data_IF_066024002539
#
_entry.id   IF_066024002539
#
_cell.length_a   1.000
_cell.length_b   1.000
_cell.length_c   1.000
_cell.angle_alpha   90.00
_cell.angle_beta   90.00
_cell.angle_gamma   90.00
#
_symmetry.space_group_name_H-M   'P 1'
#
loop_
_entity.id
_entity.type
_entity.pdbx_description
1 polymer ?
#
# COMPACT_ATOMS: atom_id res chain seq x y z
N UNK A 1 7.29 -70.99 -31.23
CA UNK A 1 6.27 -70.29 -30.35
C UNK A 1 6.83 -69.38 -29.48
N UNK A 2 6.31 -68.05 -30.25
CA UNK A 2 6.57 -66.73 -29.82
C UNK A 2 5.86 -65.60 -28.87
N UNK A 3 6.61 -66.06 -27.71
CA UNK A 3 5.19 -65.37 -26.08
C UNK A 3 5.71 -63.62 -26.52
N UNK A 4 4.53 -63.12 -26.62
CA UNK A 4 4.36 -61.77 -26.54
C UNK A 4 4.37 -61.38 -25.11
N UNK A 5 5.00 -60.63 -24.71
CA UNK A 5 4.82 -60.10 -23.40
C UNK A 5 4.37 -58.31 -23.48
N UNK A 6 2.96 -58.49 -23.46
CA UNK A 6 2.49 -57.21 -23.02
C UNK A 6 2.69 -56.26 -21.64
N UNK A 7 3.39 -55.70 -21.95
CA UNK A 7 4.46 -54.40 -20.95
C UNK A 7 2.98 -53.93 -20.79
N UNK A 8 2.33 -53.84 -19.49
CA UNK A 8 1.37 -52.66 -18.93
C UNK A 8 1.85 -51.75 -18.49
N UNK A 9 1.79 -50.34 -18.89
CA UNK A 9 2.22 -49.21 -18.27
C UNK A 9 1.03 -48.34 -17.93
N UNK A 10 1.04 -48.42 -16.25
CA UNK A 10 0.04 -47.62 -15.83
C UNK A 10 0.30 -46.24 -16.19
N UNK A 11 -0.78 -45.61 -16.65
CA UNK A 11 -1.27 -44.39 -17.10
C UNK A 11 -1.51 -43.61 -15.76
N UNK A 12 -0.91 -43.07 -15.06
CA UNK A 12 -0.63 -41.99 -14.07
C UNK A 12 -1.44 -40.97 -14.41
N UNK A 13 -2.76 -40.60 -13.71
CA UNK A 13 -3.52 -39.70 -14.64
C UNK A 13 -3.30 -38.71 -13.44
N UNK A 14 -2.74 -37.47 -13.81
CA UNK A 14 -2.15 -36.35 -12.73
C UNK A 14 -3.60 -35.65 -12.99
N UNK A 15 -3.92 -35.52 -11.91
CA UNK A 15 -5.17 -35.27 -11.94
C UNK A 15 -4.91 -33.61 -11.03
N UNK A 16 -4.93 -32.93 -12.45
CA UNK A 16 -4.36 -31.30 -11.77
C UNK A 16 -6.17 -30.80 -11.24
N UNK A 17 -6.20 -30.80 -9.71
CA UNK A 17 -6.97 -30.09 -9.30
C UNK A 17 -6.96 -28.56 -9.49
N UNK A 18 -8.08 -27.82 -9.84
CA UNK A 18 -7.85 -26.53 -9.59
C UNK A 18 -7.88 -25.89 -8.48
N UNK A 19 -6.63 -25.33 -8.12
CA UNK A 19 -5.98 -24.16 -7.06
C UNK A 19 -7.28 -24.13 -6.73
N UNK A 20 -8.43 -23.66 -6.48
CA UNK A 20 -8.95 -22.44 -5.86
C UNK A 20 -8.12 -21.99 -5.58
N UNK A 21 -8.12 -20.63 -5.86
CA UNK A 21 -7.06 -19.51 -5.21
C UNK A 21 -8.12 -18.60 -4.18
N UNK A 22 -8.25 -19.31 -3.38
CA UNK A 22 -9.10 -18.51 -2.33
C UNK A 22 -8.12 -17.34 -1.69
N UNK A 23 -6.84 -17.29 -2.10
CA UNK A 23 -6.36 -15.91 -1.59
C UNK A 23 -6.35 -14.72 -2.59
N UNK A 24 -6.44 -15.22 -4.13
CA UNK A 24 -6.62 -14.01 -5.20
C UNK A 24 -8.15 -13.86 -4.47
N UNK A 25 -8.92 -14.87 -4.21
CA UNK A 25 -10.44 -14.43 -4.24
C UNK A 25 -10.64 -13.10 -3.00
N UNK A 26 -9.60 -13.52 -1.69
CA UNK A 26 -9.99 -12.69 -0.71
C UNK A 26 -9.31 -11.21 -0.95
N UNK A 27 -8.49 -10.96 -1.65
CA UNK A 27 -7.29 -9.86 -2.04
C UNK A 27 -8.77 -9.09 -3.30
N UNK A 28 -9.16 -9.60 -4.37
CA UNK A 28 -10.24 -9.34 -5.12
C UNK A 28 -11.26 -8.55 -4.37
N UNK A 29 -11.93 -9.59 -3.43
CA UNK A 29 -12.78 -9.26 -2.54
C UNK A 29 -12.62 -8.12 -1.61
N UNK A 30 -11.92 -7.63 -1.10
CA UNK A 30 -11.39 -6.68 -0.01
C UNK A 30 -10.78 -5.68 -1.33
N UNK A 31 -10.15 -5.20 -1.84
CA UNK A 31 -10.38 -4.75 -3.14
C UNK A 31 -11.54 -3.67 -3.89
N UNK A 32 -12.63 -4.55 -4.02
CA UNK A 32 -13.17 -4.14 -4.81
C UNK A 32 -14.53 -3.20 -3.31
N UNK A 33 -14.07 -3.19 -2.63
CA UNK A 33 -14.83 -2.41 -1.24
C UNK A 33 -13.85 -1.17 -0.90
N UNK A 34 -12.86 -1.24 -1.65
CA UNK A 34 -11.64 0.12 -1.03
C UNK A 34 -12.04 1.17 -2.89
N UNK A 35 -11.80 2.91 -2.44
CA UNK A 35 -11.84 3.76 -3.42
C UNK A 35 -10.99 3.69 -4.67
N UNK A 36 -10.09 2.45 -4.57
CA UNK A 36 -8.89 2.52 -5.49
C UNK A 36 -9.04 0.91 -5.75
N UNK A 37 -9.92 0.49 -6.29
CA UNK A 37 -9.97 -0.85 -6.80
C UNK A 37 -8.50 -1.22 -7.35
N UNK A 38 -7.98 -0.57 -8.69
CA UNK A 38 -6.39 -1.32 -9.29
C UNK A 38 -5.21 -0.86 -8.40
N UNK A 39 -5.60 0.17 -7.55
CA UNK A 39 -4.41 0.53 -6.70
C UNK A 39 -4.00 -0.47 -5.73
N UNK A 40 -5.23 -1.05 -4.79
CA UNK A 40 -5.27 -2.02 -3.90
C UNK A 40 -4.78 -2.91 -4.80
N UNK A 41 -5.60 -3.72 -5.59
CA UNK A 41 -5.04 -5.16 -6.33
C UNK A 41 -3.76 -4.80 -6.23
N UNK A 42 -3.08 -4.27 -7.30
CA UNK A 42 -1.89 -4.14 -7.74
C UNK A 42 -0.76 -4.29 -6.84
N UNK A 43 -1.00 -3.23 -5.28
CA UNK A 43 -0.10 -3.33 -4.26
C UNK A 43 -0.01 -4.52 -3.64
N UNK A 44 -1.07 -5.05 -3.20
CA UNK A 44 -1.48 -6.60 -2.54
C UNK A 44 -0.61 -7.48 -3.35
N UNK A 45 -0.90 -7.56 -4.42
CA UNK A 45 -0.39 -8.67 -5.25
C UNK A 45 0.84 -8.59 -5.40
N UNK A 46 1.55 -7.51 -5.21
CA UNK A 46 3.41 -7.37 -5.47
C UNK A 46 3.84 -8.00 -4.25
N UNK A 47 2.74 -7.91 -3.10
CA UNK A 47 3.96 -8.63 -1.96
C UNK A 47 3.10 -10.20 -1.77
N UNK A 48 3.77 -11.20 -1.33
CA UNK A 48 3.72 -12.52 -1.45
C UNK A 48 3.05 -12.81 0.03
N UNK A 49 3.06 -11.93 0.97
CA UNK A 49 2.52 -12.69 2.16
C UNK A 49 1.07 -12.33 1.93
N UNK A 50 0.79 -11.35 1.35
CA UNK A 50 -0.64 -11.03 0.86
C UNK A 50 -1.66 -12.11 0.67
N UNK A 51 -0.68 -13.47 0.03
CA UNK A 51 -1.83 -15.01 -0.54
C UNK A 51 -2.01 -15.43 0.43
N UNK A 52 -1.37 -15.36 1.97
CA UNK A 52 -1.80 -15.98 3.08
C UNK A 52 -2.26 -15.41 4.57
N UNK A 53 -2.55 -13.63 3.79
CA UNK A 53 -3.47 -13.27 4.97
C UNK A 53 -4.71 -13.17 4.96
N UNK A 54 -5.22 -12.70 6.16
CA UNK A 54 -6.60 -12.24 6.18
C UNK A 54 -6.65 -10.73 5.83
N UNK A 55 -7.98 -10.08 6.34
CA UNK A 55 -8.18 -8.82 6.13
C UNK A 55 -7.79 -8.13 6.89
N UNK A 56 -7.05 -8.25 7.91
CA UNK A 56 -6.39 -7.87 8.99
C UNK A 56 -5.13 -7.97 8.43
N UNK A 57 -4.50 -8.79 7.94
CA UNK A 57 -2.92 -8.89 7.28
C UNK A 57 -2.80 -8.12 6.13
N UNK A 58 -3.94 -8.22 5.19
CA UNK A 58 -3.73 -7.58 4.33
C UNK A 58 -3.82 -5.93 4.19
N UNK A 59 -4.38 -5.24 5.98
CA UNK A 59 -4.81 -3.85 6.03
C UNK A 59 -3.81 -3.54 6.38
N UNK A 60 -2.61 -4.50 7.26
CA UNK A 60 -1.25 -4.27 7.31
C UNK A 60 -0.45 -4.39 6.49
N UNK A 61 -0.25 -4.97 5.51
CA UNK A 61 0.51 -5.12 4.38
C UNK A 61 -0.07 -3.85 3.32
N UNK A 62 -1.25 -3.36 3.47
CA UNK A 62 -0.73 -1.66 3.24
C UNK A 62 -0.41 -0.71 3.99
N UNK A 63 -0.46 -1.01 5.11
CA UNK A 63 -0.41 0.11 5.81
C UNK A 63 1.63 0.23 5.81
N UNK A 64 1.97 -0.84 5.50
CA UNK A 64 3.28 -1.04 5.61
C UNK A 64 4.04 -0.43 4.06
N UNK A 65 3.32 -0.94 3.27
CA UNK A 65 3.20 -0.62 1.94
C UNK A 65 3.55 1.05 1.49
N UNK A 66 2.45 1.79 2.31
CA UNK A 66 2.49 3.11 2.65
C UNK A 66 3.44 3.83 3.21
N UNK A 67 3.70 3.31 4.75
CA UNK A 67 4.76 3.78 5.06
C UNK A 67 6.37 4.05 4.41
N UNK A 68 6.58 2.42 3.76
CA UNK A 68 7.85 2.87 2.55
C UNK A 68 7.26 4.21 1.33
N UNK A 69 6.11 3.75 0.87
CA UNK A 69 5.99 4.98 -0.15
C UNK A 69 6.30 6.49 0.56
N UNK A 70 5.70 6.54 1.91
CA UNK A 70 5.87 8.26 2.25
C UNK A 70 7.34 8.27 2.79
N UNK A 71 8.20 7.34 3.18
CA UNK A 71 9.45 7.26 3.40
C UNK A 71 10.19 7.40 1.88
N UNK A 72 9.72 7.01 1.07
CA UNK A 72 10.82 7.45 -0.44
C UNK A 72 10.10 8.87 -1.49
N UNK A 73 8.63 9.04 -0.78
CA UNK A 73 8.42 10.21 -0.50
C UNK A 73 9.26 11.06 0.12
N UNK A 74 9.08 10.98 1.02
CA UNK A 74 10.26 12.58 2.18
C UNK A 74 11.64 11.88 1.74
N UNK A 75 12.33 11.10 1.34
CA UNK A 75 13.54 10.44 0.59
C UNK A 75 13.84 12.02 -0.83
N UNK A 76 12.87 11.74 -1.69
CA UNK A 76 12.70 12.33 -2.95
C UNK A 76 12.92 14.08 -2.36
N UNK A 77 12.05 14.50 -1.57
CA UNK A 77 11.80 15.86 -0.65
C UNK A 77 12.95 16.47 -0.62
N UNK A 78 13.63 15.76 0.35
CA UNK A 78 15.21 15.78 0.49
C UNK A 78 16.08 16.07 -0.12
N UNK A 79 16.14 14.72 -1.40
CA UNK A 79 17.08 15.15 -2.59
C UNK A 79 16.95 16.00 -3.57
N UNK A 80 15.69 16.60 -3.50
CA UNK A 80 15.38 17.89 -4.22
C UNK A 80 16.27 19.26 -3.78
N UNK A 81 15.71 19.23 -2.04
CA UNK A 81 16.34 20.25 -1.06
C UNK A 81 18.12 20.26 -1.13
N UNK A 82 18.51 19.04 -1.16
CA UNK A 82 19.65 19.42 -1.35
C UNK A 82 20.80 20.07 -2.81
N UNK A 83 19.57 20.04 -3.67
CA UNK A 83 20.32 20.51 -5.08
C UNK A 83 20.10 21.70 -5.06
N UNK A 84 19.96 23.00 -4.36
CA UNK A 84 19.54 23.97 -4.16
C UNK A 84 18.88 24.89 -4.85
N UNK A 85 17.41 24.11 -5.03
CA UNK A 85 17.02 25.17 -5.53
C UNK A 85 16.89 26.75 -5.67
N UNK A 86 15.69 26.83 -6.21
CA UNK A 86 15.13 28.64 -5.73
C UNK A 86 14.48 28.65 -4.94
N UNK A 87 14.59 30.07 -4.23
CA UNK A 87 13.93 30.18 -2.88
C UNK A 87 12.91 29.90 -2.68
N UNK A 88 12.31 30.08 -3.62
CA UNK A 88 10.66 29.98 -3.45
C UNK A 88 10.00 28.18 -3.19
N UNK A 89 10.82 27.85 -4.54
CA UNK A 89 10.66 25.84 -4.71
C UNK A 89 11.38 25.26 -3.26
N UNK A 90 12.82 26.20 -2.26
CA UNK A 90 13.32 25.11 -1.37
C UNK A 90 12.17 25.43 -0.63
N UNK A 91 11.52 26.45 -0.01
CA UNK A 91 10.48 26.86 0.96
C UNK A 91 9.43 25.98 0.98
N UNK A 92 9.04 25.58 -0.17
CA UNK A 92 7.40 24.75 -0.35
C UNK A 92 8.07 23.24 -0.13
N UNK A 93 9.45 22.78 -0.40
CA UNK A 93 9.71 21.35 -0.26
C UNK A 93 10.11 21.55 1.69
N UNK A 94 10.65 22.29 1.72
CA UNK A 94 11.06 22.31 3.30
C UNK A 94 9.79 22.14 3.94
N UNK A 95 8.70 22.77 3.97
CA UNK A 95 7.71 22.76 4.12
C UNK A 95 6.44 21.22 4.47
N UNK A 96 6.84 20.68 2.76
CA UNK A 96 6.66 19.36 2.69
C UNK A 96 7.73 18.19 3.53
N UNK A 97 8.79 18.57 3.47
CA UNK A 97 9.50 18.02 4.62
C UNK A 97 9.13 17.70 6.07
N UNK A 98 8.62 19.00 6.55
CA UNK A 98 8.31 19.20 8.25
C UNK A 98 7.25 18.48 8.24
N UNK A 99 6.15 18.33 7.03
CA UNK A 99 4.53 17.31 7.34
C UNK A 99 5.52 15.89 7.44
N UNK A 100 6.01 15.65 6.14
CA UNK A 100 6.20 14.82 6.10
C UNK A 100 6.76 13.80 6.81
N UNK A 101 7.94 14.12 7.64
CA UNK A 101 9.03 14.09 8.72
C UNK A 101 8.32 12.91 10.03
N UNK A 102 7.06 13.80 10.67
CA UNK A 102 6.50 13.20 11.89
C UNK A 102 5.40 12.28 11.35
N UNK A 103 5.15 12.12 9.80
CA UNK A 103 4.26 10.85 9.67
C UNK A 103 5.06 9.83 9.70
N UNK A 104 6.22 9.85 9.10
CA UNK A 104 7.13 8.63 8.92
C UNK A 104 8.10 8.32 10.37
N UNK A 105 8.31 8.94 10.76
CA UNK A 105 9.04 8.61 12.47
C UNK A 105 7.89 8.57 13.49
N UNK A 106 6.30 8.88 13.67
CA UNK A 106 5.46 8.54 14.34
C UNK A 106 4.43 8.12 14.35
N UNK A 107 3.50 8.91 12.91
CA UNK A 107 2.12 9.06 12.82
C UNK A 107 2.33 7.55 11.99
N UNK A 108 2.63 7.24 10.87
CA UNK A 108 2.57 5.53 10.49
C UNK A 108 2.68 4.30 11.15
N UNK A 109 3.94 4.72 12.13
CA UNK A 109 4.85 3.68 12.96
C UNK A 109 3.36 3.39 14.49
N UNK A 110 2.88 4.35 15.05
CA UNK A 110 1.66 4.20 15.57
C UNK A 110 0.68 3.74 15.40
N UNK A 111 -0.07 4.33 14.33
CA UNK A 111 -1.17 3.39 13.34
C UNK A 111 -0.78 1.92 12.85
N UNK A 112 0.57 1.51 12.79
CA UNK A 112 0.40 -0.15 12.26
C UNK A 112 0.49 -0.76 13.76
N UNK A 113 1.28 0.01 14.68
CA UNK A 113 1.26 -0.92 15.94
C UNK A 113 -0.13 -1.05 16.65
N UNK A 114 -0.88 0.01 16.58
CA UNK A 114 -2.55 0.02 16.44
C UNK A 114 -3.34 -1.21 16.08
N UNK A 115 -2.99 -1.43 14.22
CA UNK A 115 -3.07 -2.23 13.63
C UNK A 115 -3.24 -4.03 14.32
N UNK A 116 -1.85 -3.66 14.48
CA UNK A 116 -1.27 -5.06 14.95
C UNK A 116 -1.80 -5.55 16.18
N UNK A 117 -2.77 -4.87 17.39
CA UNK A 117 -3.28 -4.49 18.36
C UNK A 117 -4.99 -4.54 18.66
N UNK A 118 -5.14 -4.56 16.97
CA UNK A 118 -7.10 -4.49 17.20
C UNK A 118 -6.98 -3.15 17.08
N UNK A 119 -6.52 -1.56 17.78
CA UNK A 119 -6.93 -0.78 17.86
C UNK A 119 -7.66 0.18 16.71
N UNK A 120 -8.17 -0.58 15.50
CA UNK A 120 -8.71 -0.14 14.23
C UNK A 120 -9.19 1.40 14.58
N UNK A 121 -9.77 1.88 14.66
CA UNK A 121 -10.12 3.29 15.27
C UNK A 121 -9.02 4.11 15.51
N UNK A 122 -7.90 3.66 16.28
CA UNK A 122 -6.74 4.81 15.83
C UNK A 122 -6.23 4.62 14.70
N UNK A 123 -5.57 2.98 14.19
CA UNK A 123 -5.19 2.92 13.04
C UNK A 123 -5.55 3.57 12.25
N UNK A 124 -6.69 3.61 12.35
CA UNK A 124 -7.65 4.50 10.50
C UNK A 124 -7.34 6.07 11.30
N UNK A 125 -7.55 6.75 12.25
CA UNK A 125 -7.01 8.21 11.93
C UNK A 125 -5.69 8.47 11.27
N UNK A 126 -4.93 7.36 12.35
CA UNK A 126 -3.28 7.89 12.22
C UNK A 126 -2.91 7.84 10.63
N UNK A 127 -3.62 6.30 9.90
CA UNK A 127 -3.64 6.43 8.10
C UNK A 127 -4.40 7.93 7.59
N UNK A 128 -5.53 8.24 8.42
CA UNK A 128 -6.23 8.71 7.23
C UNK A 128 -5.58 10.67 7.25
N UNK A 129 -4.88 10.41 8.42
CA UNK A 129 -4.07 11.97 8.55
C UNK A 129 -3.14 11.81 7.61
N UNK A 130 -2.62 11.20 7.12
CA UNK A 130 -1.08 10.94 5.83
C UNK A 130 -1.95 11.75 4.44
N UNK A 131 -3.35 11.06 4.41
CA UNK A 131 -3.75 11.81 2.91
C UNK A 131 -3.91 13.25 3.46
N UNK A 132 -4.20 13.75 4.16
CA UNK A 132 -4.32 15.39 4.77
C UNK A 132 -3.10 15.90 4.53
N UNK A 133 -1.90 15.37 4.91
CA UNK A 133 -0.61 15.71 5.24
C UNK A 133 0.29 15.99 3.38
N UNK A 134 -0.28 15.02 2.43
CA UNK A 134 0.21 14.99 1.19
C UNK A 134 -0.99 16.17 0.59
N UNK A 135 -1.98 16.17 1.01
CA UNK A 135 -2.37 17.00 0.37
C UNK A 135 -2.39 18.67 0.69
N UNK A 136 -1.76 18.71 1.67
CA UNK A 136 -1.48 20.19 2.49
C UNK A 136 -0.11 20.41 1.61
N UNK A 137 0.94 19.44 1.61
CA UNK A 137 2.03 19.68 0.66
C UNK A 137 1.71 19.80 -0.77
N UNK A 138 0.74 19.45 -1.07
CA UNK A 138 0.52 19.52 -2.76
C UNK A 138 -0.04 20.85 -3.07
N UNK A 139 -0.95 21.36 -1.81
CA UNK A 139 -1.45 23.11 -2.01
C UNK A 139 -0.40 24.14 -1.54
N UNK A 140 1.02 23.51 -0.85
CA UNK A 140 1.79 24.47 -0.48
C UNK A 140 2.19 24.86 -2.61
N UNK A 141 2.48 24.29 -3.22
CA UNK A 141 3.01 24.41 -4.28
C UNK A 141 1.77 25.57 -5.25
N UNK A 142 0.38 25.95 -4.79
CA UNK A 142 -0.11 26.30 -5.51
C UNK A 142 0.12 28.06 -5.91
N UNK A 143 0.10 28.61 -7.18
CA UNK A 143 0.53 29.68 -7.38
C UNK A 143 1.42 29.56 -8.77
N UNK A 144 2.91 30.31 -9.03
CA UNK A 144 3.21 30.08 -10.09
C UNK A 144 4.29 28.84 -10.66
N UNK A 145 4.51 27.92 -9.38
CA UNK A 145 5.61 27.02 -9.27
C UNK A 145 4.45 26.04 -9.18
N UNK A 146 4.93 25.27 -10.34
CA UNK A 146 4.96 23.41 -10.66
C UNK A 146 5.27 22.81 -9.53
N UNK A 147 4.53 21.91 -8.96
CA UNK A 147 4.65 20.91 -7.84
C UNK A 147 5.97 20.00 -8.76
N UNK A 148 6.93 19.30 -7.88
CA UNK A 148 7.52 18.25 -8.19
C UNK A 148 6.94 17.30 -7.86
N UNK A 149 6.10 17.10 -6.96
CA UNK A 149 5.65 16.41 -5.62
C UNK A 149 4.40 15.68 -6.29
N UNK A 150 3.87 16.20 -7.47
CA UNK A 150 2.41 15.97 -7.66
C UNK A 150 1.92 14.75 -7.45
N UNK A 151 2.46 13.62 -8.49
CA UNK A 151 2.88 12.50 -8.30
C UNK A 151 2.97 11.47 -7.67
N UNK A 152 4.05 11.78 -6.59
CA UNK A 152 4.24 11.57 -5.14
C UNK A 152 3.37 11.41 -4.31
N UNK A 153 2.82 12.95 -4.18
CA UNK A 153 1.71 13.17 -2.99
C UNK A 153 0.67 11.93 -3.47
N UNK A 154 -0.07 12.38 -4.97
CA UNK A 154 -1.23 11.35 -5.53
C UNK A 154 -1.15 9.91 -5.13
N UNK A 155 -0.02 9.68 -5.12
CA UNK A 155 0.14 8.05 -4.77
C UNK A 155 0.22 7.73 -3.17
N UNK A 156 0.31 8.88 -2.72
CA UNK A 156 0.63 8.86 -0.85
C UNK A 156 -0.84 8.69 -0.78
N UNK A 157 -1.72 9.72 -1.32
CA UNK A 157 -3.23 10.06 -0.46
C UNK A 157 -3.82 8.70 -1.52
N UNK A 158 -3.78 7.74 -2.26
CA UNK A 158 -4.37 6.97 -3.09
C UNK A 158 -4.04 6.01 -1.98
N UNK A 159 -2.81 5.25 -1.68
CA UNK A 159 -2.56 4.35 -0.45
C UNK A 159 -3.09 4.59 0.59
N UNK A 160 -3.46 5.57 1.27
CA UNK A 160 -3.37 6.18 2.67
C UNK A 160 -5.38 5.74 2.54
N UNK A 161 -6.06 6.02 1.31
CA UNK A 161 -7.57 6.13 0.79
C UNK A 161 -7.86 4.35 1.12
N UNK A 162 -6.67 3.60 0.02
CA UNK A 162 -7.28 2.41 -0.05
C UNK A 162 -6.70 1.65 1.50
N UNK A 163 -5.52 1.86 2.26
CA UNK A 163 -5.86 1.55 3.53
C UNK A 163 -6.78 1.79 4.66
N UNK A 164 -6.84 2.70 4.52
CA UNK A 164 -8.62 3.75 5.50
C UNK A 164 -9.73 2.17 5.42
N UNK A 165 -9.94 2.10 3.96
CA UNK A 165 -10.61 1.93 3.63
C UNK A 165 -10.90 0.18 4.08
N UNK A 166 -9.33 -0.60 3.50
CA UNK A 166 -9.32 -1.67 4.14
C UNK A 166 -9.91 -2.19 6.03
N UNK A 167 -8.99 -0.98 6.61
CA UNK A 167 -9.28 -1.00 8.06
C UNK A 167 -10.49 -0.57 8.18
N UNK A 168 -11.72 0.06 7.58
CA UNK A 168 -13.08 0.10 7.45
C UNK A 168 -13.95 -0.77 7.37
N UNK A 169 -13.39 -2.02 6.96
CA UNK A 169 -13.94 -3.62 6.38
C UNK A 169 -13.40 -4.38 8.17
N UNK A 170 -12.92 -4.03 8.62
CA UNK A 170 -12.35 -4.24 10.30
C UNK A 170 -13.46 -4.13 11.15
N UNK A 171 -13.36 -2.36 11.27
CA UNK A 171 -14.69 -1.90 12.10
C UNK A 171 -16.24 -1.93 12.00
N UNK A 172 -15.75 -2.57 10.88
CA UNK A 172 -17.85 -3.31 10.45
C UNK A 172 -18.31 -4.32 10.64
N UNK A 173 -16.96 -5.60 11.11
CA UNK A 173 -17.17 -6.82 10.87
C UNK A 173 -17.27 -7.54 12.75
#
# INVERSE_FOLDING_TARGET
MHLLLLLHVPFIQCSIFPLDDESGNLIDHTCKKTSHYDLCLSSLQSNPQSSTADVKGLAQIMADILLANVTDTLNYIEGLIKQSPEPELERSLTYCAELYIPVVKYTLPQAIDALSKGHYRFANYGISDVAKEADTCEKKFSGSIQSPLTDWNNLVQGLSDVAVDIVNILLKG
#
